data_IF_217475359158
#
_entry.id   IF_217475359158
#
_cell.length_a   1.000
_cell.length_b   1.000
_cell.length_c   1.000
_cell.angle_alpha   90.00
_cell.angle_beta   90.00
_cell.angle_gamma   90.00
#
_symmetry.space_group_name_H-M   'P 1'
#
loop_
_entity.id
_entity.type
_entity.pdbx_description
1 polymer ?
#
# COMPACT_ATOMS: atom_id res chain seq x y z
N UNK A 1 0.32 -2.45 46.71
CA UNK A 1 1.34 -2.10 47.31
C UNK A 1 2.66 -3.32 46.81
N UNK A 2 3.33 -3.35 45.21
CA UNK A 2 4.44 -4.19 44.41
C UNK A 2 4.38 -3.66 42.94
N UNK A 3 4.82 -2.79 42.81
CA UNK A 3 5.58 -2.83 41.56
C UNK A 3 7.27 -3.15 41.54
N UNK A 4 6.77 -4.26 40.72
CA UNK A 4 7.70 -5.21 40.42
C UNK A 4 8.71 -4.67 38.61
N UNK A 5 9.90 -3.42 39.32
CA UNK A 5 10.27 -3.24 37.91
C UNK A 5 11.36 -4.58 37.40
N UNK A 6 10.91 -4.71 36.28
CA UNK A 6 11.76 -5.33 35.35
C UNK A 6 12.35 -4.66 34.77
N UNK A 7 13.88 -4.31 34.85
CA UNK A 7 14.89 -4.09 34.01
C UNK A 7 15.44 -4.54 33.00
N UNK A 8 15.17 -4.14 31.73
CA UNK A 8 15.15 -4.92 30.66
C UNK A 8 17.21 -5.42 31.04
N UNK A 9 17.13 -6.70 30.97
CA UNK A 9 19.19 -7.40 30.44
C UNK A 9 18.92 -7.44 29.52
N UNK A 10 19.77 -7.25 28.63
CA UNK A 10 20.34 -7.17 27.10
C UNK A 10 21.31 -8.18 26.99
N UNK A 11 20.85 -9.83 26.16
CA UNK A 11 21.62 -10.98 27.11
C UNK A 11 22.49 -10.91 25.54
N UNK A 12 23.82 -11.06 25.43
CA UNK A 12 24.36 -10.44 24.46
C UNK A 12 25.62 -11.51 24.12
N UNK A 13 25.23 -12.47 22.93
CA UNK A 13 25.92 -13.30 22.62
C UNK A 13 27.07 -12.49 21.18
N UNK A 14 28.32 -13.10 21.20
CA UNK A 14 29.11 -12.25 20.86
C UNK A 14 29.44 -13.13 19.07
N UNK A 15 29.52 -12.87 18.17
CA UNK A 15 30.27 -13.24 17.38
C UNK A 15 31.22 -12.06 16.68
N UNK A 16 32.25 -13.06 15.62
CA UNK A 16 33.44 -12.73 15.75
C UNK A 16 33.72 -11.75 14.67
N UNK A 17 33.08 -10.77 13.89
CA UNK A 17 33.46 -9.37 13.49
C UNK A 17 32.20 -8.31 13.70
N UNK A 18 32.22 -8.47 14.97
CA UNK A 18 31.96 -6.47 15.31
C UNK A 18 31.37 -5.50 14.78
N UNK A 19 29.80 -5.94 14.10
CA UNK A 19 28.75 -4.91 13.28
C UNK A 19 27.47 -5.87 13.39
N UNK A 20 26.98 -5.51 14.56
CA UNK A 20 25.33 -5.62 14.84
C UNK A 20 24.45 -5.37 14.07
N UNK A 21 24.04 -5.92 13.03
CA UNK A 21 23.01 -5.10 11.71
C UNK A 21 21.64 -6.48 12.61
N UNK A 22 21.19 -5.26 14.05
CA UNK A 22 19.81 -5.21 14.52
C UNK A 22 19.08 -5.12 12.86
N UNK A 23 18.59 -5.49 13.13
CA UNK A 23 17.14 -5.25 11.83
C UNK A 23 15.76 -4.96 12.98
N UNK A 24 15.79 -3.88 13.20
CA UNK A 24 14.80 -3.58 13.99
C UNK A 24 13.05 -3.81 13.55
N UNK A 25 12.36 -4.45 14.71
CA UNK A 25 10.67 -4.50 14.48
C UNK A 25 10.67 -3.47 14.63
N UNK A 26 10.13 -2.45 13.55
CA UNK A 26 10.09 -1.06 13.57
C UNK A 26 8.28 -0.83 13.67
N UNK A 27 7.68 -1.22 15.19
CA UNK A 27 6.13 -0.84 15.08
C UNK A 27 6.26 1.04 15.71
N UNK A 28 6.51 1.50 14.80
CA UNK A 28 6.20 2.88 14.56
C UNK A 28 5.76 3.89 13.55
N UNK A 29 4.97 2.25 12.80
CA UNK A 29 3.52 2.80 11.32
C UNK A 29 2.38 3.29 12.11
N UNK A 30 1.51 4.26 11.44
CA UNK A 30 0.02 4.68 12.37
C UNK A 30 -0.22 3.60 11.67
N UNK A 31 -1.53 2.46 12.38
CA UNK A 31 -2.45 1.27 11.94
C UNK A 31 -3.43 1.78 11.56
N UNK A 32 -4.29 1.50 10.58
CA UNK A 32 -5.12 2.25 9.86
C UNK A 32 -6.41 2.17 10.70
N UNK A 33 -7.62 2.41 11.16
CA UNK A 33 -8.43 2.31 12.10
C UNK A 33 -8.37 2.37 13.36
N UNK A 34 -6.73 2.61 14.14
CA UNK A 34 -6.00 2.75 15.31
C UNK A 34 -5.63 3.86 15.59
N UNK A 35 -6.28 4.87 16.38
CA UNK A 35 -6.29 6.71 16.49
C UNK A 35 -6.02 7.50 15.25
N UNK A 36 -6.34 6.93 14.20
CA UNK A 36 -6.50 8.28 13.58
C UNK A 36 -7.07 7.78 11.95
N UNK A 37 -6.76 8.36 10.91
CA UNK A 37 -7.38 8.18 9.48
C UNK A 37 -5.98 8.67 8.64
N UNK A 38 -5.90 8.09 7.39
CA UNK A 38 -5.24 9.14 6.31
C UNK A 38 -6.20 9.81 5.72
N UNK A 39 -5.87 11.07 5.62
CA UNK A 39 -6.51 12.36 4.61
C UNK A 39 -5.53 13.11 3.96
N UNK A 40 -5.86 12.86 2.86
CA UNK A 40 -5.45 13.82 1.32
C UNK A 40 -3.68 13.15 1.60
N UNK A 41 -3.68 12.16 2.00
CA UNK A 41 -2.31 11.68 1.89
C UNK A 41 -1.35 11.63 2.85
N UNK A 42 -1.92 12.36 4.26
CA UNK A 42 -1.13 12.49 5.33
C UNK A 42 -2.23 11.36 6.57
N UNK A 43 -0.62 10.99 7.36
CA UNK A 43 -1.75 10.52 8.51
C UNK A 43 -2.53 11.44 9.25
N UNK A 44 -3.89 11.70 10.04
CA UNK A 44 -4.35 12.45 10.85
C UNK A 44 -4.63 11.46 12.15
N UNK A 45 -3.88 11.99 13.18
CA UNK A 45 -4.52 10.97 14.80
C UNK A 45 -6.23 11.80 14.90
N UNK A 46 -6.64 10.45 15.76
CA UNK A 46 -8.11 11.24 16.02
C UNK A 46 -8.67 11.95 16.84
N UNK A 47 -6.98 12.25 17.91
CA UNK A 47 -7.60 13.47 18.39
C UNK A 47 -7.09 14.90 17.52
N UNK A 48 -6.59 14.52 17.36
CA UNK A 48 -6.10 15.86 15.85
C UNK A 48 -7.56 16.40 14.76
N UNK A 49 -8.56 15.23 14.81
CA UNK A 49 -9.10 15.31 13.91
C UNK A 49 -10.19 16.16 14.14
N UNK A 50 -10.61 16.19 15.36
CA UNK A 50 -11.50 17.07 15.85
C UNK A 50 -11.57 18.75 15.94
N UNK A 51 -10.37 18.85 15.42
CA UNK A 51 -10.54 20.28 15.16
C UNK A 51 -9.71 21.18 13.77
N UNK A 52 -9.58 19.87 12.95
CA UNK A 52 -9.45 20.14 11.79
C UNK A 52 -10.36 19.72 10.32
N UNK A 53 -11.32 18.86 11.15
CA UNK A 53 -12.04 18.18 10.51
C UNK A 53 -13.95 18.66 10.04
N UNK A 54 -14.25 19.51 11.57
CA UNK A 54 -15.05 19.90 11.57
C UNK A 54 -15.60 21.08 10.77
N UNK A 55 -16.54 21.03 9.81
CA UNK A 55 -16.42 22.00 8.87
C UNK A 55 -17.46 22.87 9.70
N UNK A 56 -16.81 24.33 10.44
CA UNK A 56 -16.86 25.25 10.84
C UNK A 56 -17.85 26.35 9.44
N UNK A 57 -19.06 27.00 10.24
CA UNK A 57 -20.58 27.67 9.69
C UNK A 57 -19.20 28.45 8.56
N UNK A 58 -19.15 28.40 7.52
CA UNK A 58 -17.97 29.14 6.24
C UNK A 58 -16.83 28.27 5.87
N UNK A 59 -16.97 27.13 5.87
CA UNK A 59 -15.71 26.29 5.53
C UNK A 59 -16.47 26.09 4.11
N UNK A 60 -16.04 26.92 2.92
CA UNK A 60 -16.49 25.65 1.46
C UNK A 60 -15.88 24.66 1.19
N UNK A 61 -17.03 23.23 1.21
CA UNK A 61 -16.77 21.71 0.98
C UNK A 61 -16.31 21.74 -0.50
N UNK A 62 -15.20 22.25 -0.96
CA UNK A 62 -14.68 22.06 -2.04
C UNK A 62 -12.86 21.55 -1.42
N UNK A 63 -12.38 21.22 -1.94
CA UNK A 63 -10.69 20.70 -2.07
C UNK A 63 -9.91 21.80 -2.08
N UNK A 64 -10.20 22.94 -1.83
CA UNK A 64 -9.42 24.43 -2.34
C UNK A 64 -8.92 24.78 -0.63
N UNK A 65 -9.45 24.77 0.18
CA UNK A 65 -9.21 25.50 1.44
C UNK A 65 -7.67 24.66 2.40
N UNK A 66 -7.46 23.65 1.80
CA UNK A 66 -6.54 22.63 2.19
C UNK A 66 -5.31 23.43 1.00
N UNK A 67 -5.73 23.62 0.10
CA UNK A 67 -4.71 24.14 -1.20
C UNK A 67 -4.12 25.32 -0.83
N UNK A 68 -5.02 26.24 -0.42
CA UNK A 68 -4.94 27.76 0.09
C UNK A 68 -3.66 28.13 0.82
N UNK A 69 -3.35 27.29 1.92
CA UNK A 69 -2.60 27.65 2.61
C UNK A 69 -0.99 26.69 2.21
N UNK A 70 -0.98 25.51 1.05
CA UNK A 70 0.17 25.61 0.90
C UNK A 70 0.50 25.71 -0.40
N UNK A 71 1.77 26.37 -0.74
CA UNK A 71 1.85 26.66 -2.26
C UNK A 71 1.79 25.39 -3.20
N UNK A 72 0.85 25.13 -4.27
CA UNK A 72 0.66 24.56 -5.11
C UNK A 72 1.76 24.53 -5.79
N UNK A 73 2.79 24.98 -5.56
CA UNK A 73 4.46 24.87 -6.41
C UNK A 73 5.32 23.62 -5.53
N UNK A 74 4.69 23.34 -4.17
CA UNK A 74 5.43 21.86 -3.35
C UNK A 74 4.45 20.95 -3.23
N UNK A 75 3.63 20.46 -4.22
CA UNK A 75 3.26 18.99 -4.52
C UNK A 75 3.66 18.37 -5.21
N UNK A 76 4.96 17.40 -4.51
CA UNK A 76 5.13 16.03 -4.30
C UNK A 76 4.40 15.20 -6.07
N UNK A 77 2.87 14.83 -5.74
CA UNK A 77 2.21 14.31 -6.32
C UNK A 77 2.23 14.77 -7.38
N UNK A 78 2.23 16.49 -8.13
CA UNK A 78 2.54 16.38 -9.95
C UNK A 78 4.17 16.53 -10.83
N UNK A 79 4.63 16.19 -10.09
CA UNK A 79 6.30 16.14 -10.80
C UNK A 79 6.21 14.82 -11.71
N UNK A 80 5.41 14.62 -12.84
CA UNK A 80 5.85 13.93 -13.70
C UNK A 80 6.20 14.83 -14.56
N UNK A 81 7.56 14.01 -15.49
CA UNK A 81 7.89 15.30 -16.33
C UNK A 81 8.16 14.81 -17.79
N UNK A 82 6.71 15.40 -18.06
CA UNK A 82 6.21 15.82 -19.18
C UNK A 82 4.59 15.51 -18.95
N UNK A 83 3.99 16.88 -18.96
CA UNK A 83 2.84 16.56 -19.01
C UNK A 83 2.24 17.10 -20.89
N UNK A 84 2.01 15.53 -21.69
CA UNK A 84 1.76 15.40 -22.85
C UNK A 84 0.70 15.39 -23.24
N UNK A 85 -0.35 16.09 -23.21
CA UNK A 85 -1.68 15.80 -23.82
C UNK A 85 -3.24 17.04 -23.50
N UNK A 86 -2.60 18.53 -23.09
CA UNK A 86 -3.79 19.07 -23.72
C UNK A 86 -4.51 19.44 -25.41
N UNK A 87 -4.95 18.29 -25.76
CA UNK A 87 -5.39 18.65 -26.89
C UNK A 87 -7.07 19.36 -26.03
N UNK A 88 -6.80 20.68 -26.90
CA UNK A 88 -8.16 21.34 -27.08
C UNK A 88 -9.35 20.92 -27.87
N UNK A 89 -9.90 19.96 -26.71
CA UNK A 89 -11.29 19.63 -27.62
C UNK A 89 -12.17 20.57 -27.46
N UNK A 90 -11.71 21.52 -28.75
CA UNK A 90 -12.90 22.41 -29.09
C UNK A 90 -14.23 21.82 -29.39
N UNK A 91 -15.16 22.28 -29.03
CA UNK A 91 -16.93 21.64 -28.77
C UNK A 91 -17.08 22.67 -29.73
N UNK A 92 -16.20 22.23 -30.97
CA UNK A 92 -16.93 22.71 -32.37
C UNK A 92 -16.85 21.21 -33.86
N UNK A 93 -17.88 20.19 -33.08
CA UNK A 93 -18.24 19.51 -34.29
C UNK A 93 -16.76 18.67 -34.75
N UNK A 94 -15.63 18.63 -34.69
CA UNK A 94 -14.65 17.62 -35.39
C UNK A 94 -14.38 16.93 -34.03
N UNK A 95 -14.62 16.02 -33.28
CA UNK A 95 -14.59 15.28 -32.06
C UNK A 95 -12.91 15.00 -32.43
N UNK A 96 -12.25 15.43 -31.59
CA UNK A 96 -10.59 15.39 -31.52
C UNK A 96 -10.20 13.71 -31.18
N UNK A 97 -9.49 13.20 -32.15
CA UNK A 97 -9.33 11.92 -32.16
C UNK A 97 -8.27 11.22 -30.73
N UNK A 98 -9.01 10.35 -30.05
CA UNK A 98 -8.40 9.55 -29.03
C UNK A 98 -7.13 8.52 -29.62
N UNK A 99 -5.88 8.84 -28.80
CA UNK A 99 -4.91 7.19 -29.39
C UNK A 99 -5.53 6.40 -28.32
N UNK A 100 -6.09 6.33 -27.44
CA UNK A 100 -6.40 5.17 -26.23
C UNK A 100 -7.79 5.41 -25.87
N UNK A 101 -8.59 4.64 -25.85
CA UNK A 101 -9.28 4.44 -24.61
C UNK A 101 -9.45 3.49 -23.18
N UNK A 102 -9.96 3.68 -22.41
CA UNK A 102 -9.17 2.88 -20.92
C UNK A 102 -10.87 2.61 -20.65
N UNK A 103 -11.24 1.52 -20.54
CA UNK A 103 -12.69 1.17 -20.02
C UNK A 103 -12.61 0.61 -19.21
N UNK A 104 -13.14 1.02 -17.88
CA UNK A 104 -13.10 1.09 -16.08
C UNK A 104 -12.23 1.83 -15.35
N UNK A 105 -12.51 2.64 -14.33
CA UNK A 105 -11.62 3.03 -13.48
C UNK A 105 -11.43 2.88 -12.21
N UNK A 106 -11.05 1.46 -12.47
CA UNK A 106 -10.65 0.76 -10.92
C UNK A 106 -8.88 1.00 -10.80
N UNK A 107 -8.53 0.40 -9.63
CA UNK A 107 -7.37 0.06 -9.90
C UNK A 107 -6.31 -0.17 -11.06
N UNK A 108 -6.80 -1.02 -11.31
CA UNK A 108 -5.79 -1.23 -12.75
C UNK A 108 -6.04 0.01 -14.04
N UNK A 109 -6.96 0.38 -14.45
CA UNK A 109 -7.58 1.16 -15.16
C UNK A 109 -6.76 2.53 -15.21
N UNK A 110 -7.09 2.65 -13.65
CA UNK A 110 -6.36 4.29 -13.23
C UNK A 110 -4.19 4.09 -13.44
N UNK A 111 -3.93 2.49 -12.97
CA UNK A 111 -2.83 2.25 -13.52
C UNK A 111 -2.31 2.48 -14.65
N UNK A 112 -3.00 2.15 -15.45
CA UNK A 112 -2.66 1.67 -17.22
C UNK A 112 -2.76 3.66 -17.53
N UNK A 113 -3.64 4.55 -16.85
CA UNK A 113 -3.82 5.47 -17.20
C UNK A 113 -2.35 6.36 -16.88
N UNK A 114 -1.77 6.42 -15.90
CA UNK A 114 -1.14 6.76 -14.83
C UNK A 114 0.26 6.43 -15.74
N UNK A 115 0.45 5.19 -16.24
CA UNK A 115 1.63 4.84 -17.15
C UNK A 115 1.45 5.40 -18.75
N UNK A 116 0.81 5.21 -19.02
CA UNK A 116 0.12 6.49 -20.41
C UNK A 116 0.28 7.45 -20.73
N UNK A 117 0.18 8.07 -19.70
CA UNK A 117 0.48 9.94 -19.03
C UNK A 117 1.89 10.15 -19.29
N UNK A 118 2.72 9.11 -18.81
CA UNK A 118 4.20 9.25 -19.45
C UNK A 118 4.66 9.22 -20.76
N UNK A 119 3.48 9.39 -21.61
CA UNK A 119 4.40 9.47 -23.08
C UNK A 119 3.19 10.89 -23.46
N UNK A 120 3.45 11.09 -25.50
CA UNK A 120 2.46 12.12 -25.42
C UNK A 120 1.71 11.20 -26.35
N UNK A 121 0.75 11.08 -25.63
CA UNK A 121 -0.36 10.42 -26.32
C UNK A 121 -1.79 10.43 -25.76
N UNK A 122 -3.25 10.85 -26.44
CA UNK A 122 -4.32 11.46 -26.32
C UNK A 122 -5.01 9.98 -25.37
N UNK A 123 -5.34 10.30 -24.26
CA UNK A 123 -5.83 8.96 -23.59
C UNK A 123 -7.25 9.71 -22.60
N UNK A 124 -8.57 8.89 -23.33
CA UNK A 124 -9.82 8.80 -22.94
C UNK A 124 -10.18 8.10 -21.88
N UNK A 125 -10.05 8.27 -20.15
CA UNK A 125 -10.46 6.83 -19.44
C UNK A 125 -12.16 7.41 -19.01
N UNK A 126 -12.90 5.93 -19.57
CA UNK A 126 -14.48 5.95 -18.91
C UNK A 126 -14.81 4.94 -17.93
N UNK A 127 -15.71 5.16 -16.96
CA UNK A 127 -16.18 4.81 -16.16
C UNK A 127 -17.44 4.55 -16.30
N UNK A 128 -18.37 3.82 -15.87
CA UNK A 128 -19.84 3.17 -15.69
C UNK A 128 -20.66 3.83 -14.03
N UNK A 129 -19.82 3.86 -13.36
CA UNK A 129 -20.19 4.48 -11.65
C UNK A 129 -19.96 5.83 -11.99
N UNK A 130 -20.33 6.36 -10.59
CA UNK A 130 -20.22 8.07 -10.77
C UNK A 130 -18.84 8.36 -10.50
N UNK A 131 -18.24 7.73 -9.40
CA UNK A 131 -16.62 8.26 -9.67
C UNK A 131 -15.75 6.99 -9.60
N UNK A 132 -14.36 7.29 -9.40
CA UNK A 132 -12.87 6.11 -9.92
C UNK A 132 -13.05 4.85 -8.79
N UNK A 133 -12.66 4.27 -8.33
CA UNK A 133 -12.70 3.09 -7.83
C UNK A 133 -13.77 2.13 -7.11
N UNK A 134 -15.34 2.88 -7.60
CA UNK A 134 -16.58 2.58 -6.86
C UNK A 134 -17.03 0.87 -7.56
N UNK A 135 -15.89 -0.01 -7.70
CA UNK A 135 -16.03 -1.47 -8.17
C UNK A 135 -14.97 -1.96 -7.34
N UNK A 136 -14.99 -3.46 -7.90
CA UNK A 136 -13.95 -4.13 -6.94
C UNK A 136 -12.85 -3.72 -6.28
N UNK A 137 -12.22 -2.56 -6.78
CA UNK A 137 -10.96 -1.63 -6.22
C UNK A 137 -11.55 -1.18 -4.44
N UNK A 138 -13.03 -0.65 -4.32
CA UNK A 138 -13.54 -0.22 -3.11
C UNK A 138 -14.16 -1.49 -2.41
N UNK A 139 -14.60 -2.87 -2.99
CA UNK A 139 -14.80 -4.10 -2.06
C UNK A 139 -13.28 -5.00 -2.04
N UNK A 140 -12.83 -4.51 -1.77
CA UNK A 140 -11.15 -5.95 -1.60
C UNK A 140 -10.75 -5.35 -0.02
N UNK A 141 -9.53 -6.32 0.50
CA UNK A 141 -9.08 -5.82 1.84
C UNK A 141 -7.86 -5.30 1.90
N UNK A 142 -7.85 -4.24 0.68
CA UNK A 142 -6.24 -3.67 0.58
C UNK A 142 -4.69 -4.39 0.76
N UNK A 143 -4.91 -5.75 1.00
CA UNK A 143 -3.52 -6.34 1.14
C UNK A 143 -2.74 -6.56 -0.28
N UNK A 144 -1.46 -5.45 -0.17
CA UNK A 144 -0.36 -6.10 -1.36
C UNK A 144 0.39 -7.06 -0.77
N UNK A 145 0.00 -8.32 -1.56
CA UNK A 145 0.35 -9.95 -1.51
C UNK A 145 1.55 -9.96 -1.62
N UNK A 146 2.37 -10.32 -1.48
CA UNK A 146 4.13 -11.37 -1.39
C UNK A 146 4.42 -11.95 -2.62
N UNK A 147 2.94 -12.41 -2.73
CA UNK A 147 2.79 -13.79 -3.88
C UNK A 147 3.45 -15.11 -3.51
N UNK A 148 3.85 -15.73 -2.46
CA UNK A 148 3.98 -16.58 -1.70
C UNK A 148 2.93 -17.93 -2.09
N UNK A 149 1.87 -17.34 -2.10
CA UNK A 149 0.56 -18.17 -2.13
C UNK A 149 0.07 -18.65 -4.15
N UNK A 150 0.35 -17.57 -4.76
CA UNK A 150 0.54 -17.90 -6.03
C UNK A 150 0.89 -18.75 -6.76
N UNK A 151 0.15 -19.54 -7.89
CA UNK A 151 0.46 -21.31 -8.24
C UNK A 151 1.45 -20.78 -9.44
N UNK A 152 2.41 -21.45 -8.71
CA UNK A 152 3.96 -21.06 -9.93
C UNK A 152 3.56 -21.17 -11.56
N UNK A 153 3.97 -20.25 -12.13
CA UNK A 153 3.95 -20.22 -13.92
C UNK A 153 2.50 -19.52 -14.08
N UNK A 154 1.79 -18.85 -12.95
CA UNK A 154 0.42 -18.22 -13.07
C UNK A 154 0.76 -16.71 -13.83
N UNK A 155 0.18 -15.97 -13.90
CA UNK A 155 -0.04 -14.44 -14.67
C UNK A 155 0.10 -13.89 -13.14
N UNK A 156 -0.78 -14.12 -12.24
CA UNK A 156 -0.07 -13.57 -10.81
C UNK A 156 1.03 -13.66 -10.27
N UNK A 157 1.78 -15.23 -9.88
CA UNK A 157 3.13 -15.17 -9.73
C UNK A 157 3.93 -14.40 -10.41
N UNK A 158 3.79 -14.16 -12.06
CA UNK A 158 4.71 -13.89 -12.49
C UNK A 158 4.47 -12.28 -12.23
N UNK A 159 3.72 -11.72 -11.89
CA UNK A 159 3.90 -9.78 -11.72
C UNK A 159 3.56 -9.86 -9.82
N UNK A 160 2.76 -10.62 -9.22
CA UNK A 160 2.45 -10.36 -8.12
C UNK A 160 3.92 -9.85 -7.44
N UNK A 161 5.28 -10.04 -7.34
CA UNK A 161 6.07 -10.15 -6.66
C UNK A 161 6.51 -8.47 -7.32
N UNK A 162 7.07 -8.63 -8.52
CA UNK A 162 7.49 -7.44 -9.20
C UNK A 162 6.47 -6.08 -8.62
N UNK A 163 5.19 -6.34 -8.47
CA UNK A 163 4.07 -5.37 -8.80
C UNK A 163 4.67 -4.88 -6.96
N UNK A 164 4.81 -5.73 -5.78
CA UNK A 164 4.53 -5.14 -4.63
C UNK A 164 5.88 -4.68 -4.69
N UNK A 165 7.04 -4.89 -5.26
CA UNK A 165 8.06 -4.35 -4.83
C UNK A 165 7.94 -2.79 -5.36
N UNK A 166 6.92 -2.69 -6.39
CA UNK A 166 6.93 -0.93 -6.65
C UNK A 166 6.14 -0.26 -5.53
N UNK A 167 4.97 -0.64 -4.90
CA UNK A 167 4.35 0.32 -3.88
C UNK A 167 4.75 1.33 -3.02
N UNK A 168 5.92 1.00 -2.80
CA UNK A 168 6.55 2.04 -1.41
C UNK A 168 7.40 3.09 -2.30
N UNK A 169 7.63 3.02 -3.22
CA UNK A 169 8.09 3.83 -3.89
C UNK A 169 6.63 4.75 -4.85
N UNK A 170 5.99 4.05 -4.79
CA UNK A 170 4.76 5.09 -5.76
C UNK A 170 4.08 5.62 -4.36
N UNK A 171 3.60 5.16 -3.35
CA UNK A 171 3.47 5.63 -2.32
C UNK A 171 4.18 7.11 -1.92
N UNK A 172 5.75 6.72 -1.98
CA UNK A 172 6.07 7.83 -1.68
C UNK A 172 6.12 9.21 -2.39
N UNK A 173 5.51 8.77 -4.07
CA UNK A 173 4.97 9.48 -5.11
C UNK A 173 4.24 9.94 -4.94
N UNK A 174 2.71 9.44 -4.68
CA UNK A 174 1.53 9.44 -5.00
C UNK A 174 0.69 9.43 -3.26
N UNK A 175 1.59 9.02 -2.05
CA UNK A 175 0.65 9.05 -0.69
C UNK A 175 -0.39 8.75 -0.82
N UNK A 176 -0.64 7.27 -0.80
CA UNK A 176 -2.14 7.30 -1.17
C UNK A 176 -2.46 5.67 0.97
N UNK A 177 -0.89 5.86 1.39
CA UNK A 177 -1.00 4.95 2.53
C UNK A 177 -0.65 3.96 2.45
N UNK A 178 0.15 3.59 1.51
CA UNK A 178 1.10 2.11 1.74
C UNK A 178 1.34 1.95 2.98
N UNK A 179 1.68 0.63 3.51
CA UNK A 179 2.33 0.14 4.44
C UNK A 179 2.60 -1.03 4.44
N UNK A 180 4.36 -1.37 5.12
CA UNK A 180 4.71 -2.64 4.56
C UNK A 180 4.92 -3.20 6.29
N UNK A 181 3.55 -3.37 6.70
CA UNK A 181 3.51 -3.98 7.77
C UNK A 181 3.97 -5.72 8.02
N UNK A 182 3.68 -6.16 6.42
CA UNK A 182 4.19 -7.89 6.68
C UNK A 182 3.16 -8.76 6.77
N UNK A 183 2.93 -9.98 6.41
CA UNK A 183 1.86 -10.49 6.60
C UNK A 183 2.38 -12.36 7.34
N UNK A 184 1.77 -12.68 8.45
CA UNK A 184 1.45 -13.81 9.03
C UNK A 184 0.91 -15.24 8.31
N UNK A 185 1.25 -15.96 7.73
CA UNK A 185 0.21 -17.28 7.93
C UNK A 185 0.50 -19.04 9.38
N UNK A 186 -0.46 -18.67 10.15
CA UNK A 186 -0.61 -19.25 11.10
C UNK A 186 -0.35 -20.42 11.36
N UNK A 187 0.53 -21.29 11.60
CA UNK A 187 0.05 -23.08 11.98
C UNK A 187 -0.62 -23.12 13.70
N UNK A 188 -1.64 -23.73 13.65
CA UNK A 188 -2.13 -24.02 14.80
C UNK A 188 -2.07 -25.29 15.58
N UNK A 189 -1.92 -26.30 14.74
CA UNK A 189 -2.00 -27.66 14.93
C UNK A 189 -1.37 -28.08 14.37
N UNK A 190 -0.61 -29.75 14.46
CA UNK A 190 -0.44 -30.50 13.83
C UNK A 190 1.30 -30.41 12.61
N UNK A 191 2.10 -31.56 12.65
CA UNK A 191 2.69 -31.56 11.89
C UNK A 191 3.11 -30.55 10.33
N UNK A 192 1.55 -31.28 10.03
CA UNK A 192 1.07 -31.25 8.41
C UNK A 192 0.91 -29.46 7.76
N UNK A 193 0.46 -28.54 9.08
CA UNK A 193 0.02 -27.43 8.67
C UNK A 193 1.85 -26.42 8.67
N UNK A 194 2.24 -27.23 9.82
CA UNK A 194 4.16 -26.46 9.36
C UNK A 194 4.70 -27.09 7.90
N UNK A 195 4.21 -28.12 7.39
CA UNK A 195 4.55 -28.69 5.96
C UNK A 195 4.46 -27.88 5.60
N UNK A 196 2.97 -27.68 5.58
CA UNK A 196 2.04 -26.31 4.53
C UNK A 196 3.02 -25.02 4.68
N UNK A 197 3.27 -24.77 5.63
CA UNK A 197 4.68 -23.68 5.50
C UNK A 197 5.61 -23.46 4.89
N UNK A 198 6.41 -24.67 4.86
CA UNK A 198 7.42 -24.92 4.43
C UNK A 198 7.35 -24.84 2.98
N UNK A 199 6.09 -26.04 2.30
CA UNK A 199 5.56 -25.82 0.58
C UNK A 199 5.42 -24.31 0.54
N UNK A 200 4.31 -23.40 0.92
CA UNK A 200 4.43 -21.87 0.84
C UNK A 200 5.84 -21.14 0.18
N UNK A 201 6.45 -21.35 1.41
CA UNK A 201 7.89 -20.62 1.73
C UNK A 201 8.76 -21.07 0.07
N UNK A 202 8.97 -22.94 -0.14
CA UNK A 202 9.06 -23.13 -1.51
C UNK A 202 8.51 -22.32 -2.53
N UNK A 203 7.38 -22.35 -2.54
CA UNK A 203 6.24 -21.55 -3.45
C UNK A 203 6.59 -19.99 -3.64
N UNK A 204 7.04 -19.44 -2.67
CA UNK A 204 7.36 -18.31 -2.99
C UNK A 204 9.13 -18.13 -3.30
N UNK A 205 9.54 -19.22 -3.17
CA UNK A 205 11.37 -19.13 -3.55
C UNK A 205 10.85 -19.34 -5.11
N UNK A 206 10.22 -20.43 -5.97
CA UNK A 206 9.82 -20.69 -6.99
C UNK A 206 9.67 -19.37 -7.29
N UNK A 207 8.41 -18.38 -7.11
CA UNK A 207 7.62 -17.24 -7.44
C UNK A 207 8.58 -16.20 -7.63
N UNK A 208 10.05 -16.62 -7.29
CA UNK A 208 11.12 -15.20 -6.53
C UNK A 208 10.61 -14.27 -5.52
N UNK A 209 9.63 -14.65 -4.42
CA UNK A 209 9.77 -14.00 -3.49
C UNK A 209 10.51 -14.61 -2.72
N UNK A 210 10.98 -12.94 -2.36
CA UNK A 210 12.42 -12.69 -0.96
C UNK A 210 12.14 -12.67 0.28
N UNK A 211 12.98 -12.80 1.30
CA UNK A 211 12.61 -12.61 2.27
C UNK A 211 11.78 -13.04 3.48
N UNK A 212 10.94 -14.40 2.50
CA UNK A 212 10.36 -15.07 3.50
C UNK A 212 10.79 -16.15 4.50
N UNK A 213 10.26 -16.19 5.84
CA UNK A 213 11.25 -16.35 7.08
C UNK A 213 10.02 -17.87 7.58
N UNK A 214 10.42 -18.69 8.08
CA UNK A 214 9.63 -19.81 9.10
C UNK A 214 9.92 -19.13 10.28
N UNK A 215 8.97 -18.77 11.50
CA UNK A 215 9.34 -18.13 12.53
C UNK A 215 8.46 -19.80 13.65
N UNK A 216 9.94 -19.74 14.59
CA UNK A 216 9.49 -20.30 15.78
C UNK A 216 8.02 -19.85 16.66
N UNK A 217 7.42 -20.96 17.22
CA UNK A 217 6.44 -20.51 18.35
C UNK A 217 7.34 -19.24 18.85
N UNK A 218 8.13 -19.49 19.68
CA UNK A 218 8.64 -18.09 21.06
C UNK A 218 8.58 -17.18 19.63
N UNK A 219 9.76 -17.33 18.35
CA UNK A 219 9.40 -15.87 17.80
C UNK A 219 8.48 -15.03 17.12
N UNK A 220 7.79 -16.22 17.01
CA UNK A 220 6.32 -15.61 16.39
C UNK A 220 5.27 -14.43 17.83
N UNK A 221 5.64 -15.03 19.14
CA UNK A 221 4.75 -14.34 20.10
C UNK A 221 5.45 -13.45 20.38
N UNK A 222 6.79 -13.45 19.95
CA UNK A 222 7.75 -12.14 20.05
C UNK A 222 6.98 -11.21 19.24
N UNK A 223 7.01 -11.30 18.49
CA UNK A 223 6.29 -10.16 17.26
C UNK A 223 5.10 -9.84 17.75
N UNK A 224 4.15 -10.98 18.22
CA UNK A 224 2.81 -11.02 17.74
C UNK A 224 2.29 -11.07 19.08
N UNK A 225 2.36 -10.85 20.21
CA UNK A 225 2.03 -11.34 21.56
C UNK A 225 0.50 -11.75 21.76
N UNK A 226 -0.61 -11.26 21.06
CA UNK A 226 -2.06 -11.51 21.28
C UNK A 226 -2.75 -12.04 19.76
N UNK A 227 -1.59 -13.40 19.70
CA UNK A 227 -2.32 -14.62 18.37
C UNK A 227 -2.61 -15.67 19.24
N UNK A 228 -3.55 -16.43 18.67
CA UNK A 228 -3.94 -17.40 19.46
C UNK A 228 -2.35 -18.30 20.32
N UNK A 229 -2.87 -18.76 21.41
CA UNK A 229 -1.76 -19.21 22.00
C UNK A 229 -1.70 -20.62 21.79
N UNK A 230 -2.45 -21.46 20.98
CA UNK A 230 -2.05 -22.53 20.14
C UNK A 230 -1.16 -22.57 19.45
N UNK A 231 -1.01 -21.56 18.44
CA UNK A 231 -0.41 -21.05 17.40
C UNK A 231 1.39 -22.02 17.93
N UNK A 232 1.70 -22.57 16.42
CA UNK A 232 3.03 -23.64 17.05
C UNK A 232 3.69 -22.98 15.86
N UNK A 233 3.97 -21.87 15.19
CA UNK A 233 5.03 -21.29 14.23
C UNK A 233 4.30 -20.71 13.17
N UNK A 234 5.01 -19.50 12.31
CA UNK A 234 4.38 -18.81 11.59
C UNK A 234 4.66 -18.94 9.94
N UNK A 235 4.34 -18.70 8.78
CA UNK A 235 5.06 -18.55 7.59
C UNK A 235 5.15 -16.49 7.78
N UNK A 236 6.20 -15.74 7.81
CA UNK A 236 6.15 -14.40 7.96
C UNK A 236 6.72 -13.96 6.39
N UNK A 237 6.41 -13.39 5.89
CA UNK A 237 6.09 -12.60 4.90
C UNK A 237 6.49 -10.91 5.07
N UNK A 238 8.18 -10.40 5.62
CA UNK A 238 7.92 -8.64 5.49
C UNK A 238 7.98 -7.95 4.44
N UNK A 239 7.59 -8.51 3.08
CA UNK A 239 7.41 -7.27 2.06
C UNK A 239 5.97 -7.07 1.96
N UNK A 240 5.09 -8.13 2.25
CA UNK A 240 3.54 -8.19 2.33
C UNK A 240 2.97 -6.38 2.58
N UNK A 241 1.92 -5.89 2.67
CA UNK A 241 1.23 -4.71 2.98
C UNK A 241 0.25 -4.40 2.86
N UNK A 242 -0.58 -3.38 3.12
CA UNK A 242 -1.49 -2.69 2.80
C UNK A 242 -1.95 -1.72 2.67
N UNK A 243 -2.88 -1.13 1.56
CA UNK A 243 -3.28 0.11 1.07
C UNK A 243 -4.66 0.39 1.45
N UNK A 244 -4.55 2.03 1.43
CA UNK A 244 -6.58 1.99 1.17
C UNK A 244 -6.43 2.29 -0.62
N UNK A 245 -7.18 1.15 -0.66
CA UNK A 245 -7.52 0.77 -2.02
C UNK A 245 -8.38 1.58 -3.18
N UNK A 246 -9.06 2.61 -2.50
CA UNK A 246 -9.84 3.63 -3.18
C UNK A 246 -9.09 4.85 -3.41
N UNK A 247 -8.26 5.33 -2.56
CA UNK A 247 -7.16 6.38 -2.37
C UNK A 247 -6.10 5.94 -3.22
N UNK A 248 -5.19 4.82 -3.25
CA UNK A 248 -5.03 4.00 -4.82
C UNK A 248 -5.13 4.60 -5.79
N UNK A 249 -6.32 4.28 -6.43
CA UNK A 249 -6.97 4.41 -7.60
C UNK A 249 -7.10 5.66 -7.66
N UNK A 250 -7.37 6.61 -6.65
CA UNK A 250 -7.73 7.75 -6.96
C UNK A 250 -6.53 8.98 -7.06
N UNK A 251 -5.41 8.52 -6.55
CA UNK A 251 -4.29 8.91 -6.88
C UNK A 251 -3.41 8.78 -8.03
N UNK A 252 -3.72 7.37 -8.73
CA UNK A 252 -3.08 6.94 -9.94
C UNK A 252 -3.94 8.08 -11.40
N UNK A 253 -5.34 8.03 -10.75
CA UNK A 253 -6.27 8.61 -12.11
C UNK A 253 -5.87 9.89 -11.99
N UNK A 254 -5.88 11.07 -10.99
CA UNK A 254 -5.58 12.03 -10.11
C UNK A 254 -4.31 12.78 -11.22
N UNK A 255 -3.29 11.79 -10.86
CA UNK A 255 -1.73 11.92 -11.43
C UNK A 255 -2.05 11.89 -12.77
N UNK A 256 -2.62 10.48 -13.41
CA UNK A 256 -3.15 10.98 -14.86
C UNK A 256 -3.41 12.16 -15.68
N UNK A 257 -4.61 12.80 -14.79
CA UNK A 257 -5.44 13.93 -15.13
C UNK A 257 -4.15 15.26 -15.14
N UNK A 258 -3.44 15.31 -13.94
CA UNK A 258 -2.45 16.17 -13.93
C UNK A 258 -2.23 16.26 -15.14
N UNK A 259 -1.06 15.04 -16.27
CA UNK A 259 -0.33 14.72 -17.23
C UNK A 259 -0.82 14.88 -18.47
N UNK A 260 -2.44 15.01 -18.26
CA UNK A 260 -2.99 15.23 -19.76
C UNK A 260 -3.45 13.93 -20.27
#
# INVERSE_FOLDING_TARGET
KNRVNMSLKQTTATTTNGEEKKVPVNRKLPQHGVKGAYYGGDWVDIEDCVGKFVPGEGMRTSGDDFRSKVSCADCKKSKSCRSGSKLDASLDGEGGLYDIVIIGAGCVGSAIARELSKYKLSVLMLEAADDVSQGATKGNSGIVHAGYDDKPGSVRAKFCWKGNQMFAKLDEELRFGYQRNGSLVLAMDDTKQLQVLHELKQRGEINGVENLQILTKEELFEMEPNVNPDATGALYSPDAGNVIPYEFAIALAENAVDNG
#
